data_IF_112346990001
#
_entry.id   IF_112346990001
#
_cell.length_a   1.000
_cell.length_b   1.000
_cell.length_c   1.000
_cell.angle_alpha   90.00
_cell.angle_beta   90.00
_cell.angle_gamma   90.00
#
_symmetry.space_group_name_H-M   'P 1'
#
loop_
_entity.id
_entity.type
_entity.pdbx_description
1 polymer ?
#
# COMPACT_ATOMS: atom_id res chain seq x y z
N UNK A 1 17.00 -10.02 34.08
CA UNK A 1 16.56 -11.42 33.02
C UNK A 1 18.13 -11.22 32.58
N UNK A 2 18.71 -12.76 32.48
CA UNK A 2 20.16 -12.63 31.57
C UNK A 2 20.03 -12.11 30.09
N UNK A 3 20.77 -11.71 29.88
CA UNK A 3 21.14 -10.65 28.44
C UNK A 3 21.23 -11.99 27.69
N UNK A 4 20.40 -11.91 26.91
CA UNK A 4 20.89 -13.40 25.67
C UNK A 4 21.64 -12.36 24.63
N UNK A 5 22.42 -12.82 24.11
CA UNK A 5 23.41 -12.16 22.85
C UNK A 5 22.71 -12.90 21.55
N UNK A 6 22.29 -11.95 20.93
CA UNK A 6 21.53 -11.96 19.14
C UNK A 6 22.69 -13.18 18.59
N UNK A 7 21.42 -13.76 17.91
CA UNK A 7 22.16 -14.99 17.00
C UNK A 7 22.37 -14.13 15.65
N UNK A 8 23.46 -14.52 15.35
CA UNK A 8 24.14 -13.82 14.00
C UNK A 8 23.58 -14.29 12.80
N UNK A 9 22.96 -13.09 11.95
CA UNK A 9 22.54 -13.04 10.71
C UNK A 9 22.63 -14.11 9.61
N UNK A 10 22.16 -14.95 9.18
CA UNK A 10 22.38 -15.94 7.99
C UNK A 10 23.36 -15.90 6.76
N UNK A 11 24.26 -16.80 6.54
CA UNK A 11 25.11 -16.17 6.06
C UNK A 11 25.47 -17.55 4.89
N UNK A 12 25.46 -17.12 3.43
CA UNK A 12 25.66 -16.00 2.56
C UNK A 12 24.05 -15.39 2.74
N UNK A 13 24.14 -14.29 2.73
CA UNK A 13 22.54 -13.62 2.49
C UNK A 13 22.42 -12.55 1.24
N UNK A 14 21.23 -12.30 1.12
CA UNK A 14 21.15 -11.16 0.06
C UNK A 14 20.92 -10.14 0.41
N UNK A 15 21.65 -9.15 0.58
CA UNK A 15 21.52 -7.82 1.29
C UNK A 15 21.38 -6.99 -0.25
N UNK A 16 20.08 -6.38 0.16
CA UNK A 16 19.26 -5.32 -0.81
C UNK A 16 19.73 -4.08 -0.05
N UNK A 17 20.56 -2.61 -1.03
CA UNK A 17 20.77 -1.38 -0.75
C UNK A 17 21.46 -1.00 0.52
N UNK A 18 22.57 -2.41 0.80
CA UNK A 18 23.63 -1.88 1.02
C UNK A 18 24.65 -3.30 1.18
N UNK A 19 25.70 -3.13 1.30
CA UNK A 19 27.16 -3.96 1.62
C UNK A 19 26.28 -5.45 2.37
N UNK A 20 27.16 -6.62 2.71
CA UNK A 20 26.83 -7.37 3.64
C UNK A 20 27.32 -6.96 4.94
N UNK A 21 26.56 -7.37 6.10
CA UNK A 21 27.15 -7.12 7.58
C UNK A 21 27.00 -8.28 8.38
N UNK A 22 27.43 -8.60 9.33
CA UNK A 22 27.01 -8.87 10.76
C UNK A 22 26.61 -8.44 11.87
N UNK A 23 25.82 -8.65 12.27
CA UNK A 23 25.59 -7.84 13.67
C UNK A 23 26.62 -7.48 15.01
N UNK A 24 27.65 -8.65 14.69
CA UNK A 24 29.16 -8.48 15.27
C UNK A 24 29.24 -6.80 14.75
N UNK A 25 29.91 -6.75 13.24
CA UNK A 25 30.08 -5.36 12.92
C UNK A 25 29.05 -3.93 13.05
N UNK A 26 27.70 -4.39 13.23
CA UNK A 26 26.94 -3.36 14.36
C UNK A 26 26.87 -2.90 15.41
N UNK A 27 28.26 -3.98 16.38
CA UNK A 27 27.90 -3.57 18.01
C UNK A 27 28.56 -2.02 17.95
N UNK A 28 28.32 -1.37 19.16
CA UNK A 28 28.45 -0.04 19.36
C UNK A 28 26.99 0.97 19.32
N UNK A 29 26.27 0.78 18.97
CA UNK A 29 24.69 1.28 18.81
C UNK A 29 23.47 0.67 19.03
N UNK A 30 22.40 0.94 19.37
CA UNK A 30 21.65 0.76 19.58
C UNK A 30 21.00 -0.04 17.90
N UNK A 31 20.37 -0.94 17.86
CA UNK A 31 19.97 -1.58 16.68
C UNK A 31 18.84 -2.20 16.51
N UNK A 32 17.87 -2.18 15.63
CA UNK A 32 16.64 -2.97 15.75
C UNK A 32 16.77 -3.28 14.26
N UNK A 33 16.61 -4.67 14.33
CA UNK A 33 16.18 -6.03 13.30
C UNK A 33 14.51 -5.85 13.48
N UNK A 34 13.97 -5.52 12.07
CA UNK A 34 13.20 -5.65 11.67
C UNK A 34 12.18 -6.45 10.67
N UNK A 35 11.94 -7.82 11.25
CA UNK A 35 11.22 -8.97 11.04
C UNK A 35 9.75 -8.57 9.68
N UNK A 36 9.71 -7.93 8.58
CA UNK A 36 8.85 -7.61 7.75
C UNK A 36 8.14 -8.17 6.64
N UNK A 37 7.08 -7.98 6.23
CA UNK A 37 7.06 -8.48 5.04
C UNK A 37 6.31 -7.46 4.05
N UNK A 38 7.03 -7.07 2.77
CA UNK A 38 6.75 -5.88 2.41
C UNK A 38 5.49 -5.52 1.46
N UNK A 39 4.61 -6.83 1.63
CA UNK A 39 3.16 -6.39 0.94
C UNK A 39 1.92 -6.03 2.02
N UNK A 40 2.43 -6.54 3.72
CA UNK A 40 2.25 -5.55 4.38
C UNK A 40 1.80 -4.65 4.80
N UNK A 41 0.25 -3.70 4.98
CA UNK A 41 0.70 -2.54 5.87
C UNK A 41 0.66 -2.49 6.92
N UNK A 42 0.39 -3.13 7.77
CA UNK A 42 1.37 -3.33 9.29
C UNK A 42 2.76 -3.68 9.13
N UNK A 43 3.52 -3.92 8.78
CA UNK A 43 4.65 -3.58 8.66
C UNK A 43 5.32 -2.21 8.33
N UNK A 44 4.74 -2.09 6.88
CA UNK A 44 4.81 -0.75 6.31
C UNK A 44 4.54 0.71 7.41
N UNK A 45 3.06 0.61 8.37
CA UNK A 45 3.07 1.35 9.26
C UNK A 45 4.41 1.45 10.50
N UNK A 46 4.52 0.23 10.36
CA UNK A 46 5.74 0.29 11.86
C UNK A 46 7.15 0.80 11.24
N UNK A 47 7.59 0.62 10.08
CA UNK A 47 8.68 0.93 9.16
C UNK A 47 8.69 2.70 9.52
N UNK A 48 7.64 3.28 8.84
CA UNK A 48 7.42 4.44 8.83
C UNK A 48 7.57 5.40 10.22
N UNK A 49 7.19 4.35 11.37
CA UNK A 49 6.96 5.05 12.66
C UNK A 49 8.65 4.85 13.08
N UNK A 50 9.54 3.96 12.60
CA UNK A 50 10.71 3.82 12.63
C UNK A 50 11.52 4.91 12.29
N UNK A 51 11.28 4.97 10.61
CA UNK A 51 11.44 5.96 10.05
C UNK A 51 11.61 8.09 10.98
N UNK A 52 10.25 8.16 11.07
CA UNK A 52 9.50 9.11 11.93
C UNK A 52 10.28 9.52 12.99
N UNK A 53 10.89 8.13 14.15
CA UNK A 53 11.80 8.40 14.99
C UNK A 53 13.04 8.54 14.77
N UNK A 54 13.70 8.03 13.95
CA UNK A 54 14.74 8.26 13.53
C UNK A 54 15.04 9.80 13.30
N UNK A 55 13.95 9.89 12.24
CA UNK A 55 14.28 11.54 11.76
C UNK A 55 14.33 12.79 13.42
N UNK A 56 13.76 12.09 14.03
CA UNK A 56 13.70 12.84 15.74
C UNK A 56 14.99 12.51 15.87
N UNK A 57 15.80 11.27 15.97
CA UNK A 57 16.61 10.80 16.48
C UNK A 57 17.67 10.70 15.94
N UNK A 58 18.26 11.55 14.93
CA UNK A 58 19.10 11.25 14.21
C UNK A 58 20.54 10.41 14.21
N UNK A 59 21.08 9.15 14.14
CA UNK A 59 22.56 8.19 14.17
C UNK A 59 21.56 7.45 15.59
N UNK A 60 21.01 7.71 16.14
CA UNK A 60 20.83 6.77 17.54
C UNK A 60 20.75 5.82 17.02
N UNK A 61 19.72 5.19 16.34
CA UNK A 61 19.31 3.96 15.68
C UNK A 61 19.73 3.77 14.68
N UNK A 62 20.28 2.14 14.25
CA UNK A 62 20.44 1.75 13.50
C UNK A 62 19.21 0.71 13.23
N UNK A 63 19.15 0.15 11.91
CA UNK A 63 18.10 -0.33 11.24
C UNK A 63 18.34 -1.19 10.32
N UNK A 64 18.33 -2.67 10.52
CA UNK A 64 18.70 -3.78 9.34
C UNK A 64 16.91 -4.34 9.01
N UNK A 65 16.05 -4.23 8.24
CA UNK A 65 15.10 -4.65 7.77
C UNK A 65 15.25 -5.94 7.09
N UNK A 66 14.82 -7.26 7.81
CA UNK A 66 14.82 -8.55 7.06
C UNK A 66 13.25 -8.93 6.69
N UNK A 67 13.41 -8.51 5.15
CA UNK A 67 12.12 -8.83 4.25
C UNK A 67 11.89 -10.68 4.38
N UNK A 68 11.23 -10.69 4.61
CA UNK A 68 10.58 -12.46 4.58
C UNK A 68 9.34 -12.57 3.85
N UNK A 69 9.55 -13.14 2.38
CA UNK A 69 8.31 -13.05 1.83
C UNK A 69 7.62 -14.02 2.30
N UNK A 70 6.34 -13.85 1.39
CA UNK A 70 5.13 -14.03 1.54
C UNK A 70 4.40 -14.70 0.50
N UNK A 71 4.90 -13.86 -0.92
CA UNK A 71 4.45 -14.65 -1.45
C UNK A 71 5.49 -14.69 -2.66
N UNK A 72 5.59 -15.77 -3.57
CA UNK A 72 7.06 -15.50 -4.83
C UNK A 72 7.49 -14.54 -5.29
N UNK A 73 6.79 -13.64 -5.54
CA UNK A 73 7.54 -12.59 -6.02
C UNK A 73 8.26 -11.70 -5.55
N UNK A 74 7.84 -11.46 -4.02
CA UNK A 74 8.57 -11.02 -3.19
C UNK A 74 10.02 -11.75 -2.96
N UNK A 75 10.48 -13.30 -3.25
CA UNK A 75 11.76 -13.73 -3.22
C UNK A 75 12.76 -13.04 -3.93
N UNK A 76 12.12 -12.40 -5.18
CA UNK A 76 12.75 -11.67 -5.91
C UNK A 76 13.43 -10.76 -5.48
N UNK A 77 14.93 -10.75 -5.32
CA UNK A 77 15.42 -9.52 -4.97
C UNK A 77 15.28 -8.12 -5.59
N UNK A 78 14.81 -7.40 -6.59
CA UNK A 78 14.38 -6.56 -7.08
C UNK A 78 12.81 -6.03 -6.76
N UNK A 79 11.96 -7.14 -7.10
CA UNK A 79 10.61 -7.17 -6.21
C UNK A 79 10.42 -6.38 -5.20
N UNK A 80 11.58 -7.40 -4.34
CA UNK A 80 11.17 -6.78 -2.68
C UNK A 80 11.73 -5.34 -2.82
N UNK A 81 12.53 -5.40 -3.00
CA UNK A 81 13.46 -3.86 -3.08
C UNK A 81 12.08 -2.48 -3.58
N UNK A 82 11.80 -2.50 -4.60
CA UNK A 82 10.44 -2.17 -5.10
C UNK A 82 9.81 -1.76 -4.24
N UNK A 83 9.04 -3.02 -3.71
CA UNK A 83 7.97 -2.77 -2.78
C UNK A 83 8.56 -1.99 -1.35
N UNK A 84 9.50 -2.44 -0.71
CA UNK A 84 9.89 -1.57 0.68
C UNK A 84 10.54 -0.25 0.31
N UNK A 85 10.86 -0.10 -1.49
CA UNK A 85 11.02 1.45 -1.15
C UNK A 85 10.14 2.20 -1.28
N UNK A 86 8.55 1.66 -2.12
CA UNK A 86 7.49 2.17 -2.05
C UNK A 86 6.41 2.88 -0.57
N UNK A 87 7.26 2.35 -0.29
CA UNK A 87 6.68 2.60 1.73
C UNK A 87 8.21 3.93 2.22
N UNK A 88 9.06 3.94 1.63
CA UNK A 88 9.78 4.70 1.77
C UNK A 88 11.19 4.50 2.46
N UNK A 89 11.07 2.84 2.70
CA UNK A 89 12.33 2.37 3.06
C UNK A 89 13.58 2.71 2.08
N UNK A 90 14.35 3.20 3.11
CA UNK A 90 15.95 3.39 2.71
C UNK A 90 16.93 2.62 3.19
N UNK A 91 16.67 1.98 4.41
CA UNK A 91 17.59 1.51 5.33
C UNK A 91 18.28 0.14 4.67
N UNK A 92 19.30 -0.40 5.18
CA UNK A 92 20.30 -2.11 4.64
C UNK A 92 18.70 -3.10 4.70
N UNK A 93 18.75 -3.85 3.90
CA UNK A 93 17.44 -4.89 3.47
C UNK A 93 18.25 -6.54 3.74
N UNK A 94 18.29 -7.11 4.42
CA UNK A 94 18.30 -8.15 4.21
C UNK A 94 17.15 -9.56 3.51
N UNK A 95 17.12 -9.65 2.42
CA UNK A 95 16.03 -10.63 1.98
C UNK A 95 16.17 -12.33 2.02
N UNK A 96 15.53 -12.47 3.46
CA UNK A 96 15.29 -13.77 3.98
C UNK A 96 13.72 -14.59 3.01
N UNK A 97 14.51 -15.05 2.18
CA UNK A 97 13.95 -15.76 0.90
C UNK A 97 13.49 -17.06 1.50
N UNK A 98 14.21 -18.10 2.62
CA UNK A 98 14.12 -19.06 2.46
C UNK A 98 13.53 -19.32 4.31
N UNK A 99 13.18 -18.15 5.17
CA UNK A 99 12.63 -18.12 6.12
C UNK A 99 14.19 -18.49 7.20
N UNK A 100 15.48 -18.48 6.98
CA UNK A 100 16.20 -19.13 7.74
C UNK A 100 16.65 -18.01 8.50
N UNK A 101 16.48 -16.92 8.58
CA UNK A 101 16.50 -15.69 10.25
C UNK A 101 15.45 -15.51 10.66
N UNK A 102 13.72 -15.67 10.51
CA UNK A 102 13.18 -16.07 10.54
C UNK A 102 13.08 -17.15 11.76
N UNK A 103 13.31 -18.28 11.36
CA UNK A 103 13.43 -19.35 12.17
C UNK A 103 14.64 -19.43 13.35
N UNK A 104 15.76 -19.00 12.67
CA UNK A 104 16.92 -18.37 13.78
C UNK A 104 16.34 -17.85 14.81
N UNK A 105 15.67 -17.10 14.27
CA UNK A 105 15.04 -15.41 15.87
C UNK A 105 14.26 -16.01 16.27
N UNK A 106 13.37 -17.45 16.27
CA UNK A 106 12.14 -17.78 16.49
C UNK A 106 10.98 -16.62 16.59
N UNK A 107 10.63 -16.09 15.40
CA UNK A 107 9.96 -15.17 15.22
C UNK A 107 8.40 -15.93 14.63
N UNK A 108 7.27 -15.09 14.80
CA UNK A 108 5.99 -15.94 14.90
C UNK A 108 5.41 -15.36 14.36
N UNK A 109 5.41 -14.08 14.08
CA UNK A 109 4.13 -12.50 13.22
C UNK A 109 5.03 -11.67 12.89
N UNK A 110 4.93 -10.99 11.90
CA UNK A 110 4.13 -9.71 11.02
C UNK A 110 3.69 -8.67 11.61
N UNK A 111 4.42 -7.15 11.95
CA UNK A 111 6.24 -7.35 11.99
C UNK A 111 6.72 -7.65 13.82
N UNK A 112 7.86 -7.97 13.68
CA UNK A 112 8.24 -8.35 14.81
C UNK A 112 9.73 -7.59 14.93
N UNK A 113 9.80 -6.29 15.57
CA UNK A 113 11.15 -5.82 16.08
C UNK A 113 12.05 -6.33 16.91
N UNK A 114 13.16 -6.83 16.96
CA UNK A 114 13.85 -7.05 17.68
C UNK A 114 14.77 -6.14 18.19
N UNK A 115 14.60 -5.42 19.42
CA UNK A 115 15.35 -4.81 20.11
C UNK A 115 17.09 -5.29 20.56
N UNK A 116 18.05 -4.31 20.02
CA UNK A 116 19.31 -4.85 20.32
C UNK A 116 20.16 -3.45 21.23
N UNK A 117 21.35 -3.42 22.05
CA UNK A 117 21.68 -2.43 22.67
C UNK A 117 22.91 -2.60 21.67
N UNK A 118 23.78 -1.93 22.48
CA UNK A 118 25.48 -1.34 21.45
C UNK A 118 26.30 -2.54 22.13
N UNK A 119 25.67 -3.58 22.44
CA UNK A 119 26.56 -5.07 22.96
C UNK A 119 26.07 -6.18 21.79
N UNK A 120 25.31 -5.54 21.74
CA UNK A 120 24.37 -7.20 20.34
C UNK A 120 23.84 -7.88 21.56
N UNK A 121 23.13 -7.23 22.55
CA UNK A 121 22.14 -8.28 23.72
C UNK A 121 20.58 -7.55 23.14
N UNK A 122 19.44 -8.72 23.39
CA UNK A 122 18.12 -8.60 22.87
C UNK A 122 17.86 -8.24 24.78
N UNK A 123 17.32 -6.87 24.14
CA UNK A 123 16.30 -6.44 25.03
C UNK A 123 15.05 -6.48 25.63
N UNK A 124 14.57 -6.22 23.97
CA UNK A 124 13.00 -6.34 23.73
C UNK A 124 12.67 -6.24 22.87
N UNK A 125 11.67 -7.53 22.48
CA UNK A 125 10.93 -7.66 21.26
C UNK A 125 9.32 -7.21 21.10
N UNK A 126 9.08 -6.52 20.47
CA UNK A 126 7.80 -6.07 19.56
C UNK A 126 7.52 -6.78 18.69
N UNK A 127 5.58 -7.50 18.76
CA UNK A 127 4.73 -8.37 17.68
C UNK A 127 3.88 -7.10 17.82
N UNK A 128 3.78 -6.47 16.52
CA UNK A 128 2.29 -6.09 16.04
C UNK A 128 2.31 -4.50 16.52
N UNK A 129 3.06 -4.35 17.65
CA UNK A 129 2.89 -3.10 18.95
C UNK A 129 3.22 -2.18 17.93
N UNK A 130 2.83 -0.81 17.78
CA UNK A 130 3.45 0.59 17.33
C UNK A 130 2.79 1.39 18.13
N UNK A 131 3.37 2.65 17.57
CA UNK A 131 3.01 3.84 18.34
C UNK A 131 3.07 4.43 19.60
N UNK A 132 3.04 4.88 20.74
CA UNK A 132 3.50 5.31 21.93
C UNK A 132 4.15 4.18 22.71
N UNK A 133 3.65 3.13 22.41
CA UNK A 133 4.74 1.95 23.16
C UNK A 133 5.94 1.70 22.15
N UNK A 134 6.25 1.48 21.21
CA UNK A 134 7.71 1.66 20.17
C UNK A 134 8.09 3.18 20.77
N UNK A 135 7.57 3.75 20.83
CA UNK A 135 8.39 4.87 20.76
C UNK A 135 9.10 4.98 22.26
N UNK A 136 8.44 4.62 23.23
CA UNK A 136 8.54 4.14 24.57
C UNK A 136 10.11 3.54 24.52
N UNK A 137 9.88 2.24 24.10
CA UNK A 137 10.69 1.17 23.74
C UNK A 137 11.88 1.55 23.33
N UNK A 138 12.23 2.07 22.17
CA UNK A 138 13.18 2.72 21.11
C UNK A 138 13.57 4.28 22.58
N UNK A 139 12.77 4.73 23.20
CA UNK A 139 13.76 5.30 23.98
C UNK A 139 14.56 4.91 25.12
N UNK A 140 14.11 3.66 25.64
CA UNK A 140 14.53 3.26 26.51
C UNK A 140 16.32 2.61 25.95
N UNK A 141 15.90 1.87 25.03
CA UNK A 141 16.90 1.17 24.29
C UNK A 141 18.33 2.27 24.19
N UNK A 142 18.01 3.29 23.62
CA UNK A 142 18.91 4.30 23.37
C UNK A 142 19.36 5.27 24.64
N UNK A 143 18.54 4.97 25.74
CA UNK A 143 18.46 5.48 26.90
C UNK A 143 20.55 5.59 27.59
N UNK A 144 21.11 6.26 27.92
CA UNK A 144 22.36 6.52 28.54
C UNK A 144 23.41 6.41 26.95
N UNK A 145 22.84 6.42 25.88
CA UNK A 145 24.00 6.31 25.11
C UNK A 145 24.70 7.43 24.40
N UNK A 146 26.11 7.56 24.48
CA UNK A 146 26.54 9.32 23.42
C UNK A 146 26.04 9.76 22.51
N UNK A 147 25.93 11.00 22.14
CA UNK A 147 25.40 11.35 20.81
C UNK A 147 26.52 11.09 19.76
N UNK A 148 26.03 10.68 18.59
CA UNK A 148 26.80 10.32 17.65
C UNK A 148 27.56 11.43 17.39
N UNK A 149 28.75 11.37 16.49
CA UNK A 149 29.94 12.41 16.25
C UNK A 149 28.77 12.50 14.75
N UNK A 150 29.45 13.72 14.29
CA UNK A 150 29.08 14.49 13.29
C UNK A 150 29.21 13.48 12.02
N UNK A 151 30.40 12.86 11.54
CA UNK A 151 31.10 12.17 10.82
C UNK A 151 30.43 10.35 11.01
N UNK A 152 29.21 9.85 12.30
CA UNK A 152 28.60 8.75 12.51
C UNK A 152 27.51 8.87 11.72
N UNK A 153 27.13 10.20 11.43
CA UNK A 153 25.99 10.85 10.51
C UNK A 153 25.42 10.52 9.19
N UNK A 154 26.78 10.03 8.69
CA UNK A 154 27.03 10.35 7.31
C UNK A 154 27.12 8.82 6.46
N UNK A 155 26.75 7.92 7.38
CA UNK A 155 27.43 6.20 6.69
C UNK A 155 25.84 5.15 6.27
N UNK A 156 24.57 6.15 5.88
CA UNK A 156 24.00 5.32 5.43
C UNK A 156 24.02 5.73 3.71
N UNK A 157 25.08 5.23 2.59
CA UNK A 157 24.39 5.65 1.21
C UNK A 157 23.65 4.79 0.91
N UNK A 158 22.45 4.92 0.22
CA UNK A 158 21.42 3.95 -0.61
C UNK A 158 22.83 3.62 -1.74
N UNK A 159 23.16 2.01 -1.83
CA UNK A 159 23.92 1.95 -3.06
C UNK A 159 22.87 1.83 -4.51
N UNK A 160 21.93 1.47 -4.14
CA UNK A 160 21.05 1.74 -5.19
C UNK A 160 19.72 2.54 -5.01
N UNK A 161 19.91 4.26 -5.46
CA UNK A 161 19.08 4.91 -5.35
C UNK A 161 17.94 5.20 -6.11
N UNK A 162 16.41 5.34 -6.43
CA UNK A 162 15.56 5.24 -7.41
C UNK A 162 16.18 6.35 -7.94
N UNK A 163 15.33 6.53 -9.61
CA UNK A 163 16.11 7.44 -10.90
C UNK A 163 14.92 8.28 -9.97
N UNK A 164 15.24 9.60 -10.63
CA UNK A 164 14.26 10.90 -10.46
C UNK A 164 13.59 11.52 -11.94
N UNK A 165 12.46 10.46 -12.16
CA UNK A 165 11.64 10.60 -12.93
C UNK A 165 10.61 11.04 -12.87
N UNK A 166 9.68 12.08 -13.80
CA UNK A 166 8.61 12.31 -14.14
C UNK A 166 7.37 11.91 -12.85
N UNK A 167 7.25 10.91 -12.67
CA UNK A 167 6.43 10.16 -11.84
C UNK A 167 7.52 8.97 -11.08
N UNK A 168 7.13 8.85 -9.91
CA UNK A 168 7.56 7.70 -8.68
C UNK A 168 6.54 7.14 -7.91
N UNK A 169 6.70 5.71 -8.19
CA UNK A 169 5.65 4.84 -7.53
C UNK A 169 4.22 5.61 -7.77
N UNK A 170 3.30 6.13 -8.95
CA UNK A 170 2.55 5.99 -9.09
C UNK A 170 1.43 5.15 -8.64
N UNK A 171 0.30 5.16 -8.04
CA UNK A 171 -0.86 3.99 -7.98
C UNK A 171 -2.08 4.40 -8.16
N UNK A 172 -2.71 5.12 -7.60
CA UNK A 172 -4.35 5.38 -8.35
C UNK A 172 -4.26 5.68 -9.36
N UNK A 173 -5.37 5.71 -10.81
CA UNK A 173 -5.74 6.55 -11.61
C UNK A 173 -7.03 6.66 -11.44
N UNK A 174 -7.31 8.00 -12.36
CA UNK A 174 -8.95 7.91 -12.35
C UNK A 174 -8.61 8.83 -14.11
N UNK A 175 -9.74 7.92 -14.71
CA UNK A 175 -9.81 8.96 -16.24
C UNK A 175 -11.73 9.42 -16.43
N UNK A 176 -10.98 10.25 -17.38
CA UNK A 176 -12.92 11.25 -17.69
C UNK A 176 -12.60 11.96 -19.03
N UNK A 177 -13.15 11.79 -19.60
CA UNK A 177 -13.25 12.38 -21.01
C UNK A 177 -11.76 12.40 -21.42
N UNK A 178 -11.64 13.48 -22.07
CA UNK A 178 -9.81 13.72 -21.96
C UNK A 178 -8.77 14.08 -21.25
N UNK A 179 -8.98 13.54 -19.61
CA UNK A 179 -8.26 13.80 -18.70
C UNK A 179 -8.05 12.49 -17.47
N UNK A 180 -7.01 12.25 -17.41
CA UNK A 180 -6.37 11.77 -16.85
C UNK A 180 -5.62 12.12 -15.51
N UNK A 181 -5.95 11.66 -14.31
CA UNK A 181 -5.43 11.53 -12.53
C UNK A 181 -4.51 10.39 -12.49
N UNK A 182 -3.69 10.84 -11.80
CA UNK A 182 -2.46 10.29 -11.43
C UNK A 182 -2.27 10.67 -9.91
N UNK A 183 -2.15 9.58 -9.08
CA UNK A 183 -1.95 9.99 -7.61
C UNK A 183 -0.53 9.22 -8.11
N UNK A 184 0.32 10.26 -7.58
CA UNK A 184 2.27 10.41 -7.72
C UNK A 184 2.44 9.85 -6.29
N UNK A 185 2.51 8.52 -5.67
CA UNK A 185 2.84 8.59 -4.49
C UNK A 185 3.62 8.53 -3.66
N UNK A 186 4.99 8.44 -4.79
CA UNK A 186 6.20 8.73 -4.26
C UNK A 186 6.28 10.18 -4.22
N UNK A 187 5.90 10.77 -5.18
CA UNK A 187 6.00 12.29 -5.00
C UNK A 187 4.86 13.03 -3.75
N UNK A 188 4.22 12.25 -3.43
CA UNK A 188 3.11 12.78 -2.09
C UNK A 188 2.09 14.35 -2.95
N UNK A 189 1.50 13.94 -4.38
CA UNK A 189 1.00 14.32 -5.19
C UNK A 189 -0.12 13.78 -6.15
N UNK A 190 -1.33 14.92 -6.71
CA UNK A 190 -1.72 14.36 -7.73
C UNK A 190 -1.44 15.05 -8.88
N UNK A 191 -1.73 14.68 -9.69
CA UNK A 191 -1.36 14.92 -11.20
C UNK A 191 -3.02 14.95 -12.09
N UNK A 192 -2.87 16.28 -12.82
CA UNK A 192 -4.09 15.73 -13.37
C UNK A 192 -3.14 16.25 -14.80
N UNK A 193 -3.37 15.23 -16.34
CA UNK A 193 -2.61 15.32 -17.74
C UNK A 193 -4.03 15.65 -18.16
N UNK A 194 -3.36 15.72 -19.56
CA UNK A 194 -4.35 15.03 -20.67
C UNK A 194 -4.05 13.69 -20.96
N UNK A 195 -5.20 13.01 -21.59
CA UNK A 195 -4.88 11.38 -21.80
C UNK A 195 -3.53 11.14 -22.56
N UNK A 196 -3.01 12.43 -23.30
CA UNK A 196 -1.55 11.99 -24.00
C UNK A 196 -0.31 11.90 -22.86
N UNK A 197 -0.55 12.20 -21.57
CA UNK A 197 0.25 12.50 -20.79
C UNK A 197 0.74 13.68 -20.34
N UNK A 198 0.32 14.98 -21.37
CA UNK A 198 1.07 16.45 -20.77
C UNK A 198 -0.21 16.90 -19.37
N UNK A 199 1.07 17.06 -18.55
CA UNK A 199 0.45 17.56 -17.04
C UNK A 199 0.29 18.87 -17.28
N UNK A 200 -1.27 19.07 -16.79
CA UNK A 200 -2.00 20.49 -16.70
C UNK A 200 -2.21 21.27 -15.59
N UNK A 201 -2.34 20.27 -14.56
CA UNK A 201 -2.29 20.84 -13.04
C UNK A 201 -1.59 19.94 -12.34
N UNK A 202 -0.98 20.06 -10.96
CA UNK A 202 -0.51 19.43 -9.86
C UNK A 202 -1.12 19.85 -8.40
N UNK A 203 -1.99 19.11 -7.70
CA UNK A 203 -2.48 19.42 -6.60
C UNK A 203 -1.17 18.21 -5.28
N UNK A 204 -0.95 19.63 -4.59
CA UNK A 204 0.22 19.06 -3.62
C UNK A 204 1.12 19.79 -3.68
N UNK A 205 2.03 19.65 -2.31
CA UNK A 205 3.40 20.27 -2.09
C UNK A 205 4.40 19.27 -2.84
N UNK A 206 3.91 18.48 -2.99
CA UNK A 206 5.38 17.01 -3.61
C UNK A 206 6.18 16.81 -2.53
N UNK A 207 5.73 17.24 -1.04
CA UNK A 207 6.39 16.78 -0.02
C UNK A 207 5.00 16.59 1.08
N UNK A 208 5.80 15.39 1.72
CA UNK A 208 4.67 14.42 2.64
C UNK A 208 4.49 15.32 4.35
N UNK A 209 3.35 15.90 4.27
CA UNK A 209 2.64 16.63 4.65
C UNK A 209 1.03 16.27 5.06
N UNK A 210 0.47 16.99 5.87
CA UNK A 210 -1.22 17.22 5.99
C UNK A 210 -2.10 18.31 6.01
N UNK A 211 -2.03 19.07 5.16
CA UNK A 211 -2.45 20.51 5.48
C UNK A 211 -3.49 20.41 3.94
N UNK A 212 -4.79 20.98 4.26
CA UNK A 212 -5.59 21.57 3.56
C UNK A 212 -5.16 22.81 2.69
N UNK A 213 -6.15 23.31 1.63
CA UNK A 213 -5.71 24.40 0.76
C UNK A 213 -6.32 24.52 -0.34
N UNK A 214 -5.55 25.69 -1.48
CA UNK A 214 -5.64 25.61 -2.57
C UNK A 214 -4.46 24.57 -3.38
N UNK A 215 -4.13 24.73 -4.73
CA UNK A 215 -3.76 23.70 -5.72
C UNK A 215 -2.28 23.60 -5.00
N UNK A 216 -1.76 24.23 -4.88
CA UNK A 216 -0.01 24.48 -4.47
C UNK A 216 0.11 24.47 -3.13
N UNK A 217 -1.09 24.59 -2.00
CA UNK A 217 -0.99 25.11 -0.83
C UNK A 217 -0.85 23.85 0.27
N UNK A 218 -1.70 23.08 -0.34
CA UNK A 218 -2.82 21.59 -0.04
C UNK A 218 -1.27 20.48 0.17
N UNK A 219 -1.01 19.34 1.08
CA UNK A 219 -0.21 19.01 0.95
C UNK A 219 -1.12 16.87 0.71
N UNK A 220 0.27 16.24 0.58
CA UNK A 220 -0.62 14.44 0.69
C UNK A 220 0.65 13.93 1.71
N UNK A 221 0.32 12.69 2.10
CA UNK A 221 1.29 11.96 1.99
C UNK A 221 0.65 10.56 1.66
N UNK A 222 1.95 9.89 0.51
CA UNK A 222 1.40 9.11 -0.28
C UNK A 222 -0.04 8.86 -0.75
N UNK A 223 -1.02 9.37 -1.61
CA UNK A 223 -1.89 9.05 -1.91
C UNK A 223 -2.14 8.00 -2.67
N UNK A 224 -3.36 7.43 -2.23
CA UNK A 224 -3.69 6.51 -3.49
C UNK A 224 -4.60 6.51 -4.38
N UNK A 225 -5.86 5.83 -3.89
CA UNK A 225 -7.15 5.26 -4.78
C UNK A 225 -7.65 6.67 -5.22
N UNK A 226 -8.49 6.84 -5.90
CA UNK A 226 -8.93 8.17 -6.63
C UNK A 226 -10.19 7.78 -7.21
N UNK A 227 -11.10 8.74 -6.87
CA UNK A 227 -12.62 8.75 -7.34
C UNK A 227 -13.16 9.48 -7.91
N UNK A 228 -13.59 9.89 -9.40
CA UNK A 228 -13.94 10.81 -9.50
C UNK A 228 -15.89 10.95 -10.14
N UNK A 229 -16.12 11.95 -8.83
CA UNK A 229 -17.45 12.18 -9.60
C UNK A 229 -17.98 13.88 -9.20
N UNK A 230 -18.79 13.81 -10.65
CA UNK A 230 -19.54 15.27 -10.60
C UNK A 230 -18.40 16.52 -9.94
N UNK A 231 -17.20 16.67 -10.86
CA UNK A 231 -15.98 17.64 -10.78
C UNK A 231 -15.53 17.66 -9.66
N UNK A 232 -15.58 16.71 -8.64
CA UNK A 232 -14.46 16.39 -7.37
C UNK A 232 -13.75 15.04 -7.78
N UNK A 233 -12.57 14.88 -7.21
CA UNK A 233 -11.87 13.49 -6.85
C UNK A 233 -11.52 13.60 -5.43
N UNK A 234 -12.37 12.41 -4.96
CA UNK A 234 -12.30 11.94 -3.68
C UNK A 234 -10.60 11.42 -3.83
N UNK A 235 -9.90 11.24 -2.82
CA UNK A 235 -8.58 11.10 -2.72
C UNK A 235 -8.44 10.11 -1.07
N UNK A 236 -7.89 8.16 -1.95
CA UNK A 236 -7.49 8.02 -0.25
C UNK A 236 -5.75 8.38 0.05
N UNK A 237 -5.92 9.38 0.78
CA UNK A 237 -4.75 10.03 0.99
C UNK A 237 -3.90 9.23 2.12
N UNK A 238 -3.37 7.78 2.07
CA UNK A 238 -3.08 6.48 2.64
C UNK A 238 -2.16 6.74 3.59
N UNK A 239 -1.04 7.41 3.66
CA UNK A 239 -0.12 7.97 4.33
C UNK A 239 -0.36 8.85 5.77
N UNK A 240 -1.37 9.32 5.06
CA UNK A 240 -2.12 10.19 6.07
C UNK A 240 -3.09 9.76 7.09
N UNK A 241 -3.68 8.81 6.84
CA UNK A 241 -4.65 8.17 6.94
C UNK A 241 -6.14 8.78 6.98
N UNK A 242 -6.36 9.48 5.89
CA UNK A 242 -7.41 9.96 5.58
C UNK A 242 -8.27 10.19 4.72
N UNK A 243 -9.33 10.65 4.01
CA UNK A 243 -10.00 10.75 3.05
C UNK A 243 -10.66 12.20 2.64
N UNK A 244 -9.93 12.43 1.46
CA UNK A 244 -9.26 13.71 0.91
C UNK A 244 -10.83 13.90 -0.11
N UNK A 245 -11.17 15.47 -0.49
CA UNK A 245 -11.47 15.43 -1.92
C UNK A 245 -11.06 16.93 -2.69
N UNK A 246 -10.74 16.96 -4.10
CA UNK A 246 -10.09 17.87 -5.00
C UNK A 246 -11.18 18.78 -5.51
N UNK A 247 -12.11 19.87 -5.08
CA UNK A 247 -12.97 20.58 -6.51
C UNK A 247 -12.00 20.92 -7.09
N UNK A 248 -12.50 20.50 -8.50
CA UNK A 248 -11.32 20.56 -9.66
C UNK A 248 -11.82 21.87 -10.65
N UNK A 249 -13.00 22.24 -9.75
CA UNK A 249 -13.48 23.74 -10.60
C UNK A 249 -12.13 24.69 -9.46
N UNK A 250 -12.56 24.89 -8.78
CA UNK A 250 -11.44 25.77 -7.75
C UNK A 250 -10.01 25.20 -7.12
N UNK A 251 -9.94 23.99 -7.87
CA UNK A 251 -7.96 23.42 -6.85
C UNK A 251 -8.29 23.58 -5.45
N UNK A 252 -8.85 23.73 -4.79
CA UNK A 252 -9.39 23.53 -3.28
C UNK A 252 -9.58 21.92 -2.91
N UNK A 253 -8.13 21.58 -2.15
CA UNK A 253 -8.45 20.39 -1.61
C UNK A 253 -8.79 21.16 0.10
N UNK A 254 -9.75 19.69 1.00
CA UNK A 254 -10.88 19.59 1.89
C UNK A 254 -9.83 17.69 2.39
N UNK A 255 -10.43 17.95 3.86
CA UNK A 255 -10.43 16.99 4.69
C UNK A 255 -11.79 16.49 4.60
N UNK A 256 -12.02 15.05 4.51
CA UNK A 256 -13.58 15.05 5.15
C UNK A 256 -13.48 14.15 6.24
N UNK A 257 -12.49 13.34 6.34
CA UNK A 257 -11.94 12.13 7.49
C UNK A 257 -10.65 11.92 7.48
N UNK A 258 -10.45 11.70 8.92
CA UNK A 258 -8.80 11.86 9.41
C UNK A 258 -8.38 12.35 9.87
N UNK A 259 -7.44 12.68 10.44
CA UNK A 259 -6.49 13.16 11.61
C UNK A 259 -5.11 13.36 11.67
N UNK A 260 -4.59 12.88 10.51
CA UNK A 260 -3.18 12.65 9.95
C UNK A 260 -2.63 11.51 10.24
N UNK A 261 -3.35 10.62 11.17
CA UNK A 261 -2.25 9.45 12.02
C UNK A 261 -3.30 8.06 11.76
N UNK A 262 -2.96 6.70 11.91
CA UNK A 262 -3.79 6.06 12.37
C UNK A 262 -4.23 5.40 13.35
N UNK A 263 -5.61 5.36 13.39
CA UNK A 263 -6.69 5.24 14.31
C UNK A 263 -7.75 4.42 13.84
N UNK A 264 -8.51 3.81 15.59
CA UNK A 264 -10.03 3.09 14.85
C UNK A 264 -10.67 3.51 14.81
N UNK A 265 -11.76 3.59 13.44
CA UNK A 265 -13.10 4.19 13.01
C UNK A 265 -14.00 4.38 13.22
N UNK A 266 -15.09 4.91 13.69
CA UNK A 266 -16.24 5.03 14.55
C UNK A 266 -17.12 5.42 14.03
N UNK A 267 -17.84 4.57 13.66
CA UNK A 267 -19.23 4.92 12.76
C UNK A 267 -20.17 6.25 13.63
N UNK A 268 -20.76 7.13 12.73
CA UNK A 268 -21.91 7.82 12.96
C UNK A 268 -21.38 9.73 12.27
N UNK A 269 -21.92 9.98 12.58
CA UNK A 269 -21.96 11.46 11.98
C UNK A 269 -20.22 12.45 12.20
N UNK A 270 -19.73 12.51 10.77
CA UNK A 270 -18.71 13.14 10.92
C UNK A 270 -18.53 14.86 11.09
N UNK A 271 -18.59 15.53 12.64
CA UNK A 271 -18.91 16.83 12.66
C UNK A 271 -17.19 17.49 12.22
N UNK A 272 -16.20 16.78 12.62
CA UNK A 272 -15.22 17.10 12.08
C UNK A 272 -14.08 16.27 11.82
N UNK A 273 -13.80 16.80 10.90
CA UNK A 273 -12.58 15.44 10.25
C UNK A 273 -11.56 14.72 10.95
N UNK A 274 -11.33 15.85 12.10
CA UNK A 274 -10.14 15.53 12.93
C UNK A 274 -10.77 14.34 13.89
N UNK A 275 -11.76 14.29 14.29
CA UNK A 275 -12.66 13.33 15.28
C UNK A 275 -12.97 11.99 14.79
N UNK A 276 -13.02 11.67 13.38
CA UNK A 276 -13.11 10.68 12.45
C UNK A 276 -11.71 9.90 12.18
N UNK A 277 -11.07 9.40 12.78
CA UNK A 277 -9.95 8.65 12.57
C UNK A 277 -10.04 7.51 11.73
N UNK A 278 -9.05 7.73 11.03
CA UNK A 278 -9.39 6.17 9.98
C UNK A 278 -7.89 5.56 10.03
N UNK A 279 -7.56 3.98 9.12
CA UNK A 279 -6.78 2.95 9.07
C UNK A 279 -6.23 2.68 8.32
N UNK A 280 -5.49 3.48 7.33
CA UNK A 280 -4.71 3.42 6.02
C UNK A 280 -5.73 3.05 5.08
N UNK A 281 -6.31 4.04 4.53
CA UNK A 281 -6.99 3.88 3.44
C UNK A 281 -6.25 3.75 2.43
N UNK A 282 -6.54 2.56 1.05
CA UNK A 282 -6.02 2.04 -0.17
C UNK A 282 -6.71 2.94 -1.16
N UNK A 283 -8.05 2.30 -1.49
CA UNK A 283 -9.06 2.58 -2.19
C UNK A 283 -10.25 3.43 -1.93
N UNK A 284 -10.70 4.02 -2.99
CA UNK A 284 -11.62 4.94 -3.18
C UNK A 284 -12.79 4.81 -3.95
N UNK A 285 -13.98 4.14 -4.04
CA UNK A 285 -15.01 4.68 -5.18
C UNK A 285 -16.58 5.22 -4.60
N UNK A 286 -16.93 5.94 -5.59
CA UNK A 286 -18.24 6.32 -5.34
C UNK A 286 -19.14 5.82 -5.85
N UNK A 287 -20.28 5.38 -4.91
CA UNK A 287 -21.60 4.83 -5.26
C UNK A 287 -22.51 5.69 -4.51
N UNK A 288 -23.96 5.33 -4.90
CA UNK A 288 -25.07 5.44 -4.16
C UNK A 288 -25.14 6.85 -3.15
N UNK A 289 -24.66 8.00 -3.67
CA UNK A 289 -24.36 9.45 -3.07
C UNK A 289 -23.37 8.61 -1.75
N UNK A 290 -22.87 7.82 -1.59
CA UNK A 290 -21.63 7.18 -0.73
C UNK A 290 -19.77 7.10 -1.20
N UNK A 291 -18.76 7.41 -0.32
CA UNK A 291 -17.75 7.38 -0.64
C UNK A 291 -17.49 5.69 -0.05
N UNK A 292 -17.55 5.08 -0.83
CA UNK A 292 -16.67 3.32 -0.42
C UNK A 292 -15.37 3.69 -0.16
N UNK A 293 -14.89 3.11 1.05
CA UNK A 293 -13.50 3.07 1.34
C UNK A 293 -12.52 1.09 1.73
N UNK A 294 -11.83 1.22 1.08
CA UNK A 294 -10.88 0.08 1.51
C UNK A 294 -9.80 0.19 2.43
N UNK A 295 -10.08 -0.33 3.49
CA UNK A 295 -9.84 0.04 4.49
C UNK A 295 -8.83 -1.33 5.17
N UNK A 296 -7.50 -1.09 4.24
CA UNK A 296 -6.40 -1.66 4.75
C UNK A 296 -5.86 -2.30 6.08
N UNK A 297 -5.51 -1.24 7.21
CA UNK A 297 -5.29 -1.16 8.94
C UNK A 297 -6.13 -1.54 9.62
N UNK A 298 -7.40 -1.93 9.12
CA UNK A 298 -8.47 -2.45 10.02
C UNK A 298 -9.07 -3.24 9.35
N UNK A 299 -8.77 -3.78 7.89
CA UNK A 299 -9.37 -4.85 7.18
C UNK A 299 -11.01 -4.61 7.13
N UNK A 300 -11.62 -3.49 7.09
CA UNK A 300 -12.59 -3.35 6.70
C UNK A 300 -13.24 -2.15 5.45
N UNK A 301 -14.15 -2.60 4.90
CA UNK A 301 -14.97 -1.49 4.23
C UNK A 301 -16.14 -0.76 4.42
N UNK A 302 -15.19 0.73 4.65
CA UNK A 302 -16.06 1.87 5.30
C UNK A 302 -16.65 2.36 4.02
N UNK A 303 -17.64 3.27 4.38
CA UNK A 303 -18.73 4.19 3.71
C UNK A 303 -18.82 5.51 4.33
N UNK A 304 -18.46 6.70 3.39
CA UNK A 304 -18.84 7.68 3.98
C UNK A 304 -19.97 8.68 3.13
N UNK A 305 -20.97 8.91 4.04
CA UNK A 305 -22.37 9.30 3.33
C UNK A 305 -22.01 10.68 2.92
N UNK A 306 -22.03 11.33 1.44
CA UNK A 306 -22.14 12.71 1.39
C UNK A 306 -23.02 13.74 1.50
N UNK A 307 -23.95 13.43 1.86
CA UNK A 307 -25.53 14.04 2.59
C UNK A 307 -25.32 14.54 3.75
N UNK A 308 -24.94 13.72 5.17
CA UNK A 308 -25.06 13.78 6.06
C UNK A 308 -23.78 13.84 6.87
N UNK A 309 -22.98 13.55 5.85
CA UNK A 309 -21.56 13.29 6.35
C UNK A 309 -21.30 12.58 7.34
N UNK A 310 -21.87 11.00 7.37
CA UNK A 310 -21.63 10.12 8.62
C UNK A 310 -20.69 9.13 7.86
N UNK A 311 -19.73 8.42 8.56
CA UNK A 311 -19.15 7.18 8.36
C UNK A 311 -19.97 5.94 9.12
N UNK A 312 -20.03 4.80 8.11
CA UNK A 312 -20.78 3.79 8.34
C UNK A 312 -19.42 2.46 7.56
N UNK A 313 -19.84 1.59 8.85
CA UNK A 313 -18.90 -0.01 9.07
C UNK A 313 -19.92 -0.40 7.83
N UNK A 314 -19.39 -1.03 6.42
CA UNK A 314 -20.35 -1.76 5.70
C UNK A 314 -19.96 -3.42 5.87
N UNK A 315 -18.46 -3.86 5.94
CA UNK A 315 -18.44 -4.96 5.97
C UNK A 315 -16.99 -5.48 6.42
N UNK A 316 -16.66 -6.16 7.40
CA UNK A 316 -15.39 -6.89 7.56
C UNK A 316 -15.40 -7.22 8.85
N UNK A 317 -14.67 -8.05 9.55
CA UNK A 317 -14.78 -8.49 10.96
C UNK A 317 -13.38 -7.65 11.97
N UNK A 318 -12.45 -7.42 11.12
CA UNK A 318 -11.35 -6.89 11.58
C UNK A 318 -10.20 -7.61 11.31
N UNK A 319 -10.48 -8.87 11.06
CA UNK A 319 -9.63 -9.69 11.43
C UNK A 319 -9.06 -10.23 9.98
N UNK A 320 -7.43 -10.74 9.78
CA UNK A 320 -6.61 -10.99 8.77
C UNK A 320 -7.20 -12.45 7.92
N UNK A 321 -8.28 -12.53 7.21
CA UNK A 321 -8.83 -13.90 6.94
C UNK A 321 -9.40 -13.48 5.67
N UNK A 322 -9.94 -14.72 5.11
CA UNK A 322 -10.61 -14.90 3.62
C UNK A 322 -11.94 -15.35 4.00
N UNK A 323 -13.16 -14.62 4.61
CA UNK A 323 -14.53 -15.24 4.68
C UNK A 323 -15.56 -14.71 4.69
N UNK A 324 -16.17 -15.56 3.43
CA UNK A 324 -17.34 -14.93 2.94
C UNK A 324 -18.30 -15.01 4.19
N UNK A 325 -19.72 -13.76 4.17
CA UNK A 325 -20.47 -13.70 5.06
C UNK A 325 -21.37 -12.57 4.99
N UNK A 326 -22.55 -12.22 6.45
CA UNK A 326 -22.71 -10.89 5.65
C UNK A 326 -22.44 -9.67 6.73
N UNK A 327 -22.34 -8.76 5.97
CA UNK A 327 -21.60 -7.51 6.84
C UNK A 327 -20.58 -7.63 7.40
N UNK A 328 -20.20 -7.56 9.16
CA UNK A 328 -19.71 -7.38 9.66
C UNK A 328 -19.08 -8.75 10.04
N UNK A 329 -19.82 -9.71 9.81
CA UNK A 329 -19.22 -10.95 9.73
C UNK A 329 -18.34 -12.04 9.26
N UNK A 330 -18.25 -10.87 7.67
CA UNK A 330 -17.68 -11.36 6.58
C UNK A 330 -16.01 -11.13 7.13
N UNK A 331 -14.66 -11.28 6.52
CA UNK A 331 -13.60 -11.17 6.65
C UNK A 331 -12.81 -10.68 5.21
N UNK A 332 -12.00 -9.97 5.62
CA UNK A 332 -11.03 -9.35 4.14
C UNK A 332 -9.19 -9.80 4.88
N UNK A 333 -8.47 -9.58 3.98
CA UNK A 333 -6.76 -9.92 4.45
C UNK A 333 -6.45 -8.97 3.37
N UNK A 334 -6.81 -7.55 3.75
CA UNK A 334 -5.81 -6.04 3.09
C UNK A 334 -6.99 -6.06 1.86
N UNK A 335 -7.78 -5.30 2.12
CA UNK A 335 -8.85 -4.73 0.64
C UNK A 335 -7.95 -3.63 0.12
N UNK A 336 -7.74 -3.78 -0.86
CA UNK A 336 -6.61 -2.35 -1.39
C UNK A 336 -7.45 -1.60 -2.62
N UNK A 337 -8.10 -2.25 -3.32
CA UNK A 337 -8.63 -1.78 -4.89
C UNK A 337 -10.24 -1.60 -4.30
N UNK A 338 -11.47 -0.84 -5.24
CA UNK A 338 -12.76 -1.28 -5.00
C UNK A 338 -13.12 -0.86 -6.38
N UNK A 339 -14.32 -1.38 -6.91
CA UNK A 339 -15.25 -1.06 -8.05
C UNK A 339 -16.23 -0.95 -7.92
N UNK A 340 -17.03 0.07 -8.03
CA UNK A 340 -18.56 -0.31 -7.63
C UNK A 340 -19.58 -0.35 -9.32
N UNK A 341 -20.83 -1.05 -9.39
CA UNK A 341 -21.50 -1.07 -10.43
C UNK A 341 -23.14 -1.63 -9.95
N UNK A 342 -24.14 -1.07 -10.39
CA UNK A 342 -25.12 -0.75 -9.78
C UNK A 342 -25.33 -0.77 -7.76
N UNK A 343 -25.69 -2.30 -7.80
CA UNK A 343 -25.88 -2.39 -6.05
C UNK A 343 -24.35 -3.10 -5.80
N UNK A 344 -23.71 -3.45 -6.56
CA UNK A 344 -22.68 -4.68 -6.05
C UNK A 344 -21.40 -3.53 -6.18
N UNK A 345 -20.57 -3.70 -4.79
CA UNK A 345 -19.06 -3.31 -4.89
C UNK A 345 -18.24 -4.36 -4.91
N UNK A 346 -17.15 -4.25 -6.24
CA UNK A 346 -15.99 -5.62 -5.82
C UNK A 346 -14.56 -4.95 -5.02
N UNK A 347 -14.19 -5.67 -4.40
CA UNK A 347 -13.25 -5.34 -3.46
C UNK A 347 -12.07 -6.50 -3.89
N UNK A 348 -10.94 -5.69 -3.79
CA UNK A 348 -10.00 -6.39 -4.32
C UNK A 348 -9.08 -7.34 -2.68
N UNK A 349 -8.86 -7.77 -2.88
CA UNK A 349 -8.01 -8.39 -1.25
C UNK A 349 -7.11 -8.81 -1.48
N UNK A 350 -5.68 -8.06 -1.21
CA UNK A 350 -4.63 -8.15 -1.69
C UNK A 350 -3.70 -8.95 -0.89
N UNK A 351 -4.12 -9.58 0.47
CA UNK A 351 -2.95 -10.34 1.29
C UNK A 351 -3.99 -11.85 0.98
N UNK A 352 -5.09 -11.93 0.40
CA UNK A 352 -6.25 -12.85 0.78
C UNK A 352 -5.58 -13.56 -1.02
N UNK A 353 -4.91 -12.60 -1.97
CA UNK A 353 -5.09 -13.09 -3.32
C UNK A 353 -6.30 -13.47 -3.91
N UNK A 354 -7.09 -12.14 -3.95
CA UNK A 354 -8.41 -12.53 -4.07
C UNK A 354 -9.55 -11.76 -4.63
N UNK A 355 -10.08 -11.78 -5.46
CA UNK A 355 -11.51 -10.57 -5.67
C UNK A 355 -12.62 -10.87 -5.11
N UNK A 356 -13.30 -9.72 -4.48
CA UNK A 356 -14.28 -10.36 -3.42
C UNK A 356 -15.44 -9.34 -4.08
N UNK A 357 -17.11 -9.97 -4.08
CA UNK A 357 -17.91 -9.12 -4.04
C UNK A 357 -18.98 -8.54 -2.76
N UNK A 358 -19.59 -7.25 -2.30
CA UNK A 358 -20.03 -6.88 -1.15
C UNK A 358 -21.67 -6.43 -2.12
N UNK A 359 -22.71 -7.27 -1.77
CA UNK A 359 -23.78 -6.43 -2.26
C UNK A 359 -24.01 -5.13 -1.26
N UNK A 360 -24.51 -4.39 -1.17
CA UNK A 360 -24.46 -3.09 -1.65
C UNK A 360 -25.83 -2.99 0.01
N UNK A 361 -26.94 -3.88 -0.63
CA UNK A 361 -28.46 -4.21 -0.31
C UNK A 361 -28.15 -5.60 0.53
N UNK A 362 -28.44 -5.29 1.64
CA UNK A 362 -27.84 -6.96 3.01
C UNK A 362 -26.19 -6.97 3.44
N UNK A 363 -25.33 -6.20 2.15
CA UNK A 363 -23.98 -6.36 2.93
C UNK A 363 -23.21 -7.38 2.81
N UNK A 364 -24.04 -8.50 1.78
CA UNK A 364 -23.73 -9.81 1.41
C UNK A 364 -22.27 -9.78 1.00
N UNK A 365 -20.95 -10.69 1.84
CA UNK A 365 -20.12 -10.48 1.10
C UNK A 365 -19.80 -11.90 0.55
N UNK A 366 -19.22 -11.91 -0.62
CA UNK A 366 -18.87 -13.56 -1.39
C UNK A 366 -17.44 -13.16 -2.25
N UNK A 367 -16.79 -14.60 -1.92
CA UNK A 367 -15.95 -14.96 -3.18
C UNK A 367 -16.20 -15.12 -4.03
N UNK A 368 -15.26 -14.33 -5.46
CA UNK A 368 -15.77 -14.11 -6.40
C UNK A 368 -14.11 -14.95 -7.22
N UNK A 369 -12.95 -15.07 -6.93
CA UNK A 369 -12.22 -15.65 -7.49
C UNK A 369 -10.59 -15.48 -6.44
N UNK A 370 -10.37 -16.48 -6.46
CA UNK A 370 -8.75 -16.77 -5.69
C UNK A 370 -8.46 -17.95 -4.80
N UNK A 371 -8.06 -18.08 -4.02
CA UNK A 371 -8.17 -19.30 -3.18
C UNK A 371 -8.48 -19.26 -1.73
N UNK A 372 -8.57 -20.67 -1.43
CA UNK A 372 -9.74 -20.72 -0.19
C UNK A 372 -9.14 -20.00 1.42
N UNK A 373 -7.76 -19.38 1.17
CA UNK A 373 -7.21 -18.54 1.97
C UNK A 373 -6.00 -17.81 2.13
N UNK A 374 -5.75 -17.04 2.82
CA UNK A 374 -4.61 -15.63 2.48
C UNK A 374 -3.33 -16.52 1.66
N UNK A 375 -2.78 -17.98 2.04
CA UNK A 375 -2.30 -18.37 1.49
C UNK A 375 -1.59 -19.05 0.08
N UNK A 376 -3.04 -19.33 -0.50
CA UNK A 376 -3.71 -20.06 -1.30
C UNK A 376 -3.23 -19.14 -3.28
N UNK A 377 -2.12 -18.57 -3.27
CA UNK A 377 -1.97 -17.44 -4.08
C UNK A 377 -1.47 -18.66 -5.31
N UNK A 378 -1.30 -18.27 -6.51
CA UNK A 378 -0.92 -18.66 -7.94
C UNK A 378 -0.73 -17.40 -9.22
N UNK A 379 -0.84 -18.28 -10.18
CA UNK A 379 -0.95 -18.07 -11.99
C UNK A 379 -1.37 -19.08 -12.28
N UNK A 380 -2.67 -19.26 -12.48
CA UNK A 380 -3.78 -19.48 -13.16
C UNK A 380 -4.90 -19.21 -13.37
N UNK A 381 -5.04 -19.31 -14.72
CA UNK A 381 -6.46 -19.02 -15.74
C UNK A 381 -7.49 -20.02 -15.60
N UNK A 382 -8.45 -19.58 -16.07
CA UNK A 382 -9.88 -20.56 -16.31
C UNK A 382 -11.04 -20.26 -15.06
N UNK A 383 -11.57 -21.37 -14.71
CA UNK A 383 -12.51 -20.90 -14.27
C UNK A 383 -12.84 -20.74 -12.89
N UNK A 384 -13.39 -20.01 -12.30
CA UNK A 384 -12.99 -19.40 -10.76
C UNK A 384 -12.81 -19.86 -9.62
N UNK A 385 -13.08 -21.29 -9.08
CA UNK A 385 -13.08 -22.10 -8.42
C UNK A 385 -11.60 -22.88 -8.48
N UNK A 386 -10.59 -22.42 -9.86
CA UNK A 386 -9.12 -22.76 -9.86
C UNK A 386 -8.73 -21.98 -10.12
N UNK A 387 -8.85 -20.53 -10.82
CA UNK A 387 -8.19 -19.32 -11.30
C UNK A 387 -7.40 -19.15 -9.63
N UNK A 388 -6.02 -18.75 -9.69
CA UNK A 388 -5.51 -17.63 -9.11
C UNK A 388 -4.77 -16.63 -9.18
N UNK A 389 -4.85 -15.79 -8.80
CA UNK A 389 -3.77 -14.56 -8.54
C UNK A 389 -3.40 -14.68 -7.26
N UNK A 390 -1.80 -13.66 -7.77
CA UNK A 390 -0.81 -13.76 -6.36
C UNK A 390 -1.09 -11.93 -6.41
N UNK A 391 -0.96 -11.60 -4.49
CA UNK A 391 -1.61 -10.34 -4.54
C UNK A 391 -1.53 -9.11 -5.23
N UNK A 392 -2.92 -9.34 -6.21
CA UNK A 392 -3.56 -8.08 -6.80
C UNK A 392 -3.40 -6.89 -6.36
N UNK A 393 -3.43 -5.72 -6.48
CA UNK A 393 -3.42 -4.36 -6.33
C UNK A 393 -4.37 -3.65 -6.84
N UNK A 394 -4.78 -3.66 -8.11
CA UNK A 394 -5.78 -3.00 -8.69
C UNK A 394 -7.12 -3.80 -9.15
N UNK A 395 -8.36 -3.19 -8.69
CA UNK A 395 -9.42 -3.65 -10.40
C UNK A 395 -9.66 -2.20 -11.02
N UNK A 396 -10.28 -2.80 -11.98
CA UNK A 396 -11.42 -2.11 -12.85
C UNK A 396 -12.55 -2.21 -13.35
N UNK A 397 -13.86 -1.66 -13.78
CA UNK A 397 -14.65 -2.37 -14.76
C UNK A 397 -14.71 -1.31 -15.81
N UNK A 398 -15.01 -2.53 -17.24
CA UNK A 398 -15.23 -1.61 -18.59
C UNK A 398 -16.48 -1.21 -18.27
N UNK A 399 -16.63 0.16 -18.36
CA UNK A 399 -17.56 0.71 -18.69
C UNK A 399 -19.43 0.11 -19.03
N UNK A 400 -18.90 -0.21 -20.58
CA UNK A 400 -19.42 -0.70 -21.85
C UNK A 400 -19.81 -2.34 -21.82
N UNK A 401 -19.08 -2.98 -20.66
CA UNK A 401 -19.23 -4.83 -20.55
C UNK A 401 -19.25 -5.49 -19.26
N UNK A 402 -20.02 -6.23 -18.91
CA UNK A 402 -19.31 -7.03 -17.82
C UNK A 402 -18.01 -7.20 -17.40
N UNK A 403 -16.85 -6.66 -17.71
CA UNK A 403 -15.51 -7.07 -17.58
C UNK A 403 -14.89 -6.19 -16.58
N UNK A 404 -14.32 -7.03 -15.49
CA UNK A 404 -13.68 -6.50 -14.62
C UNK A 404 -12.16 -7.14 -15.02
N UNK A 405 -11.14 -5.84 -14.79
CA UNK A 405 -9.70 -6.09 -14.84
C UNK A 405 -8.95 -5.57 -13.78
N UNK A 406 -7.95 -6.66 -13.88
CA UNK A 406 -7.23 -7.20 -12.26
C UNK A 406 -5.69 -6.87 -12.95
N UNK A 407 -5.08 -6.06 -12.09
CA UNK A 407 -3.76 -5.85 -11.91
C UNK A 407 -3.22 -6.81 -11.21
N UNK A 408 -2.82 -7.97 -11.67
CA UNK A 408 -2.04 -9.27 -10.68
C UNK A 408 -0.83 -8.79 -10.44
N UNK A 409 -0.45 -8.32 -9.45
CA UNK A 409 0.78 -7.41 -8.90
C UNK A 409 2.25 -8.26 -8.88
N UNK A 410 1.53 -9.43 -8.30
CA UNK A 410 2.67 -10.41 -7.62
C UNK A 410 3.06 -11.78 -9.21
N UNK A 411 2.38 -11.73 -10.19
CA UNK A 411 2.42 -12.20 -11.21
C UNK A 411 3.03 -11.62 -12.57
N UNK A 412 2.57 -10.35 -12.24
CA UNK A 412 3.18 -9.22 -13.16
C UNK A 412 2.31 -8.95 -14.76
N UNK A 413 0.79 -9.32 -14.41
CA UNK A 413 -0.15 -9.69 -15.29
C UNK A 413 -1.13 -8.85 -14.99
N UNK A 414 -1.90 -8.73 -16.80
CA UNK A 414 -3.25 -7.98 -16.62
C UNK A 414 -3.98 -9.16 -16.54
N UNK A 415 -5.33 -9.39 -15.89
CA UNK A 415 -6.27 -10.21 -16.15
C UNK A 415 -7.42 -9.42 -16.05
N UNK A 416 -8.76 -10.54 -17.10
CA UNK A 416 -10.05 -9.96 -16.86
C UNK A 416 -10.84 -11.19 -16.79
N UNK A 417 -11.84 -11.05 -15.70
CA UNK A 417 -12.63 -11.67 -15.65
C UNK A 417 -14.19 -11.04 -15.71
N UNK A 418 -14.76 -12.03 -16.48
CA UNK A 418 -16.55 -12.05 -16.90
C UNK A 418 -17.44 -11.68 -16.06
N UNK A 419 -18.03 -10.72 -15.55
CA UNK A 419 -18.77 -11.40 -13.90
C UNK A 419 -19.97 -11.76 -15.16
N UNK A 420 -21.03 -12.26 -13.43
CA UNK A 420 -21.99 -13.36 -14.66
C UNK A 420 -21.66 -14.33 -14.68
N UNK A 421 -20.59 -15.34 -14.74
CA UNK A 421 -20.14 -16.76 -14.20
C UNK A 421 -18.99 -17.28 -15.49
N UNK A 422 -18.14 -15.98 -16.20
CA UNK A 422 -17.15 -16.23 -17.03
C UNK A 422 -15.68 -16.40 -16.35
N UNK A 423 -14.85 -16.97 -17.05
CA UNK A 423 -13.21 -17.41 -16.80
C UNK A 423 -12.41 -16.08 -16.26
N UNK A 424 -11.17 -16.46 -15.39
CA UNK A 424 -10.35 -15.63 -15.33
C UNK A 424 -9.37 -15.92 -16.61
N UNK A 425 -9.19 -14.57 -17.73
CA UNK A 425 -7.95 -15.05 -18.48
C UNK A 425 -6.78 -13.95 -18.67
N UNK A 426 -5.38 -14.39 -18.78
CA UNK A 426 -4.64 -13.36 -18.91
C UNK A 426 -4.44 -12.86 -20.70
N UNK A 427 -4.76 -11.72 -20.18
CA UNK A 427 -4.10 -10.58 -21.86
C UNK A 427 -2.80 -11.13 -22.02
N UNK A 428 -2.34 -11.31 -23.28
CA UNK A 428 -1.47 -11.72 -23.70
C UNK A 428 -0.35 -9.94 -24.09
N UNK A 429 0.64 -9.88 -22.95
CA UNK A 429 1.24 -8.59 -23.37
C UNK A 429 2.87 -8.57 -23.88
N UNK A 430 3.57 -7.93 -24.54
CA UNK A 430 4.36 -8.23 -25.11
C UNK A 430 5.62 -8.06 -23.73
N UNK A 431 5.56 -8.02 -22.89
CA UNK A 431 6.38 -7.86 -21.87
C UNK A 431 5.58 -8.35 -20.18
N UNK A 432 5.73 -8.82 -19.28
CA UNK A 432 5.25 -9.06 -17.88
C UNK A 432 5.63 -7.32 -17.02
N UNK A 433 3.99 -7.20 -17.08
CA UNK A 433 4.26 -5.70 -15.89
C UNK A 433 5.18 -5.41 -14.77
N UNK A 434 5.45 -4.87 -14.39
CA UNK A 434 6.58 -4.13 -13.08
C UNK A 434 5.39 -3.83 -12.12
N UNK A 435 5.12 -4.19 -11.06
CA UNK A 435 4.46 -4.25 -9.93
C UNK A 435 3.35 -3.46 -10.01
N UNK A 436 2.09 -3.52 -11.67
CA UNK A 436 1.52 -2.72 -11.73
C UNK A 436 0.24 -2.84 -10.06
N UNK A 437 -0.37 -1.55 -9.89
CA UNK A 437 -1.41 -1.36 -8.80
C UNK A 437 -2.17 -0.33 -9.10
N UNK A 438 -2.38 0.00 -10.39
CA UNK A 438 -3.79 1.02 -10.56
C UNK A 438 -3.84 0.64 -11.87
N UNK A 439 -5.15 1.03 -11.60
CA UNK A 439 -6.14 0.80 -13.30
C UNK A 439 -7.31 2.16 -13.32
N UNK A 440 -7.34 2.26 -14.50
CA UNK A 440 -8.76 3.00 -14.49
C UNK A 440 -8.90 2.29 -16.22
N UNK A 441 -10.56 2.65 -16.58
CA UNK A 441 -10.75 2.07 -17.94
C UNK A 441 -11.67 2.58 -18.25
N UNK A 442 -11.42 3.37 -19.76
CA UNK A 442 -12.85 4.52 -20.44
C UNK A 442 -12.21 4.37 -21.97
N UNK A 443 -13.58 4.11 -22.75
CA UNK A 443 -13.19 4.30 -24.35
C UNK A 443 -12.37 3.06 -24.82
N UNK A 444 -12.64 2.40 -24.43
CA UNK A 444 -11.80 0.99 -24.57
C UNK A 444 -10.40 0.76 -24.26
N UNK A 445 -10.07 1.79 -23.35
CA UNK A 445 -8.77 1.59 -23.21
C UNK A 445 -8.85 1.58 -21.44
N UNK A 446 -7.36 0.57 -21.42
CA UNK A 446 -7.03 0.00 -19.60
C UNK A 446 -5.71 1.13 -19.67
N UNK A 447 -5.84 1.91 -18.75
CA UNK A 447 -4.79 3.07 -18.12
C UNK A 447 -4.10 1.88 -17.23
N UNK A 448 -2.90 1.95 -17.05
CA UNK A 448 -1.89 0.73 -15.94
C UNK A 448 -1.31 1.47 -15.26
N UNK A 449 -1.09 1.78 -14.28
CA UNK A 449 0.00 2.21 -12.86
C UNK A 449 0.83 1.36 -12.77
N UNK A 450 2.24 1.12 -13.46
CA UNK A 450 3.47 0.71 -13.18
C UNK A 450 4.00 1.23 -12.74
N UNK A 451 3.83 0.63 -11.31
CA UNK A 451 4.21 1.36 -10.21
C UNK A 451 5.57 0.72 -9.66
N UNK A 452 6.19 0.06 -10.06
CA UNK A 452 7.37 -0.56 -9.69
C UNK A 452 8.59 -0.12 -10.86
N UNK A 453 8.05 0.51 -12.31
CA UNK A 453 8.71 0.96 -12.93
C UNK A 453 8.53 2.49 -13.13
N UNK A 454 7.96 3.45 -12.49
CA UNK A 454 7.59 4.86 -12.08
C UNK A 454 7.11 5.19 -13.62
N UNK A 455 6.03 4.58 -13.57
CA UNK A 455 5.46 4.52 -15.38
C UNK A 455 3.76 4.50 -14.79
N UNK A 456 3.11 5.19 -16.31
CA UNK A 456 1.69 4.61 -16.62
C UNK A 456 2.03 3.88 -18.38
N UNK A 457 1.01 3.18 -18.25
CA UNK A 457 0.92 2.81 -19.66
C UNK A 457 -0.86 2.64 -20.53
N UNK A 458 -0.94 2.39 -21.52
CA UNK A 458 -2.17 2.41 -22.33
C UNK A 458 -2.00 0.97 -22.79
N UNK A 459 -3.05 0.35 -22.82
CA UNK A 459 -3.33 -0.93 -23.16
C UNK A 459 -4.82 -0.71 -24.05
N UNK A 460 -4.69 -0.52 -25.32
CA UNK A 460 -6.11 -0.61 -26.21
C UNK A 460 -6.78 -2.01 -26.40
N UNK A 461 -7.91 -2.12 -26.31
CA UNK A 461 -8.52 -3.19 -25.80
C UNK A 461 -8.67 -3.92 -27.06
N UNK A 462 -8.84 -2.82 -28.14
CA UNK A 462 -8.99 -3.48 -29.48
C UNK A 462 -8.22 -4.34 -30.24
N UNK A 463 -7.64 -3.31 -30.41
CA UNK A 463 -5.91 -3.32 -31.56
C UNK A 463 -4.91 -4.37 -29.93
N UNK A 464 -5.21 -4.68 -29.03
CA UNK A 464 -4.26 -4.81 -28.17
C UNK A 464 -2.79 -4.35 -27.80
N UNK A 465 -2.42 -3.32 -28.39
CA UNK A 465 -1.45 -2.44 -28.64
C UNK A 465 -1.62 -1.99 -27.05
N UNK A 466 -0.17 -1.88 -26.22
CA UNK A 466 0.45 -1.84 -25.09
C UNK A 466 1.56 -0.72 -25.38
N UNK A 467 1.19 0.73 -24.84
CA UNK A 467 2.21 1.55 -24.82
C UNK A 467 2.49 2.12 -24.09
N UNK A 468 3.14 3.54 -23.73
CA UNK A 468 4.23 4.11 -22.39
C UNK A 468 3.20 5.37 -22.93
N UNK A 469 2.93 6.06 -21.51
CA UNK A 469 2.33 7.35 -21.37
C UNK A 469 3.24 8.31 -21.21
N UNK A 470 3.52 9.10 -22.10
CA UNK A 470 4.97 10.23 -21.31
C UNK A 470 4.54 11.00 -21.01
N UNK A 471 4.50 10.96 -19.53
CA UNK A 471 4.23 12.64 -18.75
C UNK A 471 5.21 13.17 -18.69
N UNK A 472 5.24 14.63 -19.05
CA UNK A 472 5.87 15.37 -19.34
C UNK A 472 4.90 17.11 -19.17
N UNK A 473 5.59 17.56 -18.85
CA UNK A 473 5.15 19.29 -18.60
C UNK A 473 4.56 20.21 -19.57
#
# INVERSE_FOLDING_TARGET
MNAIAALELPQPGIWLNAAPTTLREQQGRALVLAFVNAASVWCAQRLGELAQWQARNPGRLQLIVVQVPRFDSEREPQRALKLLRSQGVSAPILLDADWAAWQRFDVQAWPTLVLLDAGGYERERLVGIGGADLEKALNALCAGQSLPLDEELRDARETQPEPRLPLRFPVGLAVADDRLYIADSGHHRILECTTGGRVLRQFGLGTADFIDGGIGEAAFHRPRGLALERGVLYVADTGNHALRRINLLSGQVDTLCGNGRAGEPVEGPVQHAQQAPLNHPQDVVVADNQVHIAMAGDNRIWSYELGNRSLRWRAGAGVLELRDGSGHLAAFAQPCSLAAVQQALYVCDALGSAVRSLQLRGDLVQTLLGGQGPWDFGNEDGPRSRARLQFPQAIALSPESPLLWIADSGNGSLRSLRLGGGDLSTTALPRRLHGPAGLAVSAGTVWIAETDAHAVLRYDIASGELSDVPISE
#
